data_IF_813366969819
#
_entry.id   IF_813366969819
#
_cell.length_a   1.000
_cell.length_b   1.000
_cell.length_c   1.000
_cell.angle_alpha   90.00
_cell.angle_beta   90.00
_cell.angle_gamma   90.00
#
_symmetry.space_group_name_H-M   'P 1'
#
loop_
_entity.id
_entity.type
_entity.pdbx_description
1 polymer ?
#
# COMPACT_ATOMS: atom_id res chain seq x y z
N UNK A 1 24.17 22.17 66.99
CA UNK A 1 23.78 21.00 65.62
C UNK A 1 23.71 21.79 64.08
N UNK A 2 23.93 22.42 63.56
CA UNK A 2 24.57 22.33 62.09
C UNK A 2 24.08 22.01 61.14
N UNK A 3 23.53 22.77 60.09
CA UNK A 3 23.17 22.55 58.70
C UNK A 3 23.66 21.52 58.09
N UNK A 4 23.05 21.19 56.72
CA UNK A 4 23.62 20.81 55.53
C UNK A 4 22.17 20.42 54.91
N UNK A 5 21.47 21.55 53.65
CA UNK A 5 21.05 21.42 52.58
C UNK A 5 21.75 21.35 51.49
N UNK A 6 21.53 20.23 50.77
CA UNK A 6 22.52 19.64 49.55
C UNK A 6 21.52 20.15 47.88
N UNK A 7 21.52 21.37 47.59
CA UNK A 7 20.96 21.49 46.58
C UNK A 7 21.41 20.44 45.62
N UNK A 8 20.79 19.96 44.78
CA UNK A 8 21.58 19.59 43.39
C UNK A 8 21.03 20.12 42.29
N UNK A 9 21.69 20.96 40.91
CA UNK A 9 21.72 21.57 40.37
C UNK A 9 21.42 20.65 39.09
N UNK A 10 20.51 19.93 38.71
CA UNK A 10 20.41 19.25 37.38
C UNK A 10 20.67 20.32 36.13
N UNK A 11 22.18 20.20 35.77
CA UNK A 11 22.23 20.51 34.23
C UNK A 11 20.98 20.39 33.44
N UNK A 12 20.26 21.13 32.46
CA UNK A 12 19.85 20.88 31.62
C UNK A 12 20.55 20.91 30.45
N UNK A 13 20.78 19.71 30.15
CA UNK A 13 21.14 19.38 28.65
C UNK A 13 19.97 19.70 27.45
N UNK A 14 19.78 20.93 27.14
CA UNK A 14 19.18 21.30 25.74
C UNK A 14 19.85 20.48 24.84
N UNK A 15 19.27 19.45 24.41
CA UNK A 15 19.34 18.45 23.50
C UNK A 15 18.91 19.64 22.05
N UNK A 16 19.69 19.98 21.26
CA UNK A 16 19.51 20.80 19.93
C UNK A 16 19.05 19.90 19.05
N UNK A 17 17.43 20.42 18.92
CA UNK A 17 16.78 19.37 18.08
C UNK A 17 17.28 19.07 16.80
N UNK A 18 17.16 18.05 15.88
CA UNK A 18 18.12 17.46 15.25
C UNK A 18 17.07 18.49 14.03
N UNK A 19 18.33 19.04 13.19
CA UNK A 19 17.24 19.50 11.89
C UNK A 19 16.72 18.68 11.33
N UNK A 20 15.43 18.74 10.76
CA UNK A 20 15.25 17.57 9.85
C UNK A 20 15.47 17.99 8.23
N UNK A 21 16.55 16.88 7.79
CA UNK A 21 17.48 16.84 6.68
C UNK A 21 16.02 17.26 5.50
N UNK A 22 16.50 18.22 5.18
CA UNK A 22 15.78 18.76 3.97
C UNK A 22 14.79 17.76 3.12
N UNK A 23 13.64 17.56 2.98
CA UNK A 23 12.92 16.14 2.04
C UNK A 23 13.33 16.80 0.70
N UNK A 24 13.86 15.51 -0.13
CA UNK A 24 14.22 15.93 -1.75
C UNK A 24 13.44 16.41 -2.04
N UNK A 25 12.92 17.00 -3.31
CA UNK A 25 12.16 16.97 -3.90
C UNK A 25 11.15 16.12 -4.58
N UNK A 26 10.12 15.42 -4.36
CA UNK A 26 9.14 14.80 -4.61
C UNK A 26 9.95 13.64 -6.17
N UNK A 27 10.05 14.44 -6.97
CA UNK A 27 11.18 13.87 -8.57
C UNK A 27 12.33 13.22 -8.17
N UNK A 28 13.15 14.20 -7.24
CA UNK A 28 14.21 13.07 -6.89
C UNK A 28 13.85 11.76 -6.08
N UNK A 29 12.70 12.25 -5.52
CA UNK A 29 12.80 10.53 -4.06
C UNK A 29 12.28 9.37 -5.27
N UNK A 30 11.02 9.67 -5.96
CA UNK A 30 10.79 8.77 -6.35
C UNK A 30 11.12 7.91 -7.46
N UNK A 31 12.42 8.92 -7.91
CA UNK A 31 13.60 7.65 -9.21
C UNK A 31 14.70 7.10 -7.81
N UNK A 32 14.54 7.11 -7.11
CA UNK A 32 15.48 6.53 -5.96
C UNK A 32 14.87 4.93 -5.95
N UNK A 33 16.10 4.25 -6.22
CA UNK A 33 16.26 2.46 -5.43
C UNK A 33 15.57 2.26 -4.40
N UNK A 34 14.13 1.59 -4.38
CA UNK A 34 13.76 0.80 -3.10
C UNK A 34 13.87 -0.55 -2.65
N UNK A 35 15.04 -1.51 -2.21
CA UNK A 35 14.98 -2.44 -2.40
C UNK A 35 13.77 -3.53 -1.67
N UNK A 36 12.84 -2.65 -0.56
CA UNK A 36 11.67 -2.73 0.22
C UNK A 36 10.65 -1.97 -0.17
N UNK A 37 10.55 -1.57 -0.89
CA UNK A 37 9.19 -0.53 -0.91
C UNK A 37 9.75 0.65 -0.46
N UNK A 38 8.66 1.81 -1.46
CA UNK A 38 8.70 3.22 -0.86
C UNK A 38 9.12 3.14 0.95
N UNK A 39 9.84 4.01 1.13
CA UNK A 39 9.62 4.35 2.55
C UNK A 39 8.59 5.27 3.21
N UNK A 40 7.61 4.60 3.77
CA UNK A 40 6.47 5.48 4.13
C UNK A 40 6.72 6.49 4.82
N UNK A 41 7.45 6.25 6.06
CA UNK A 41 7.80 7.85 6.94
C UNK A 41 8.28 8.74 6.04
N UNK A 42 8.53 8.82 4.89
CA UNK A 42 9.45 9.91 4.46
C UNK A 42 8.55 10.63 3.23
N UNK A 43 7.72 9.30 2.72
CA UNK A 43 6.72 9.58 1.17
C UNK A 43 5.17 10.47 2.19
N UNK A 44 5.44 10.17 3.43
CA UNK A 44 4.25 10.28 4.18
C UNK A 44 4.25 12.03 4.29
N UNK A 45 5.56 12.55 4.20
CA UNK A 45 5.99 13.85 4.80
C UNK A 45 5.59 14.94 3.17
N UNK A 46 5.32 14.31 1.88
CA UNK A 46 5.12 15.44 0.78
C UNK A 46 3.48 15.28 0.54
N UNK A 47 2.84 16.75 0.06
CA UNK A 47 1.84 16.85 0.47
C UNK A 47 0.73 16.99 -0.88
N UNK A 48 -0.22 17.48 -0.16
CA UNK A 48 -1.43 17.41 -2.00
C UNK A 48 -0.93 18.39 -3.05
N UNK A 49 0.35 19.39 -2.81
CA UNK A 49 0.75 19.93 -3.93
C UNK A 49 1.71 19.12 -4.43
N UNK A 50 2.79 18.22 -3.97
CA UNK A 50 3.16 17.77 -4.43
C UNK A 50 2.58 16.29 -5.53
N UNK A 51 1.05 15.27 -4.97
CA UNK A 51 0.29 15.28 -6.00
C UNK A 51 0.20 15.61 -7.62
N UNK A 52 -0.09 16.50 -7.78
CA UNK A 52 -0.09 17.10 -9.35
C UNK A 52 1.37 16.77 -9.75
N UNK A 53 2.40 16.57 -9.31
CA UNK A 53 4.16 16.31 -9.92
C UNK A 53 4.01 15.07 -10.27
N UNK A 54 3.44 14.13 -9.19
CA UNK A 54 3.70 12.79 -9.21
C UNK A 54 2.59 12.21 -10.20
N UNK A 55 1.32 12.80 -10.62
CA UNK A 55 0.52 12.68 -11.55
C UNK A 55 0.84 12.41 -12.91
N UNK A 56 1.75 14.09 -13.12
CA UNK A 56 2.29 14.26 -14.45
C UNK A 56 3.49 13.47 -14.70
N UNK A 57 3.85 12.94 -13.82
CA UNK A 57 4.94 11.97 -13.87
C UNK A 57 5.30 10.27 -14.24
N UNK A 58 3.25 9.95 -13.71
CA UNK A 58 2.76 9.16 -14.06
C UNK A 58 2.44 8.57 -15.47
N UNK A 59 1.89 9.94 -16.12
CA UNK A 59 1.21 9.94 -17.46
C UNK A 59 2.97 9.61 -18.15
N UNK A 60 3.86 9.90 -18.48
CA UNK A 60 4.72 9.76 -18.90
C UNK A 60 5.06 8.48 -19.20
N UNK A 61 5.17 8.16 -20.55
CA UNK A 61 5.53 7.19 -20.81
C UNK A 61 7.13 6.23 -20.72
N UNK A 62 7.79 7.30 -20.54
CA UNK A 62 9.85 7.22 -20.42
C UNK A 62 9.40 7.07 -19.43
N UNK A 63 9.04 7.04 -17.85
CA UNK A 63 8.78 7.05 -16.50
C UNK A 63 8.21 5.56 -16.01
N UNK A 64 8.03 4.81 -16.84
CA UNK A 64 7.92 3.77 -16.38
C UNK A 64 7.89 2.57 -15.45
N UNK A 65 9.20 2.96 -15.59
CA UNK A 65 10.02 1.92 -14.54
C UNK A 65 9.93 2.35 -12.57
N UNK A 66 9.74 4.01 -12.95
CA UNK A 66 8.88 4.78 -11.54
C UNK A 66 8.13 4.82 -11.40
N UNK A 67 6.59 4.52 -12.08
CA UNK A 67 5.55 4.35 -12.01
C UNK A 67 5.07 3.34 -10.69
N UNK A 68 5.77 2.43 -9.90
CA UNK A 68 5.40 1.88 -8.86
C UNK A 68 5.37 2.70 -8.07
N UNK A 69 6.75 3.18 -8.25
CA UNK A 69 7.50 4.45 -6.67
C UNK A 69 6.07 5.55 -6.43
N UNK A 70 6.03 6.18 -7.42
CA UNK A 70 5.01 6.83 -7.61
C UNK A 70 3.33 6.75 -7.29
N UNK A 71 3.37 5.20 -7.75
CA UNK A 71 2.04 5.08 -7.24
C UNK A 71 1.55 4.77 -5.65
N UNK A 72 2.77 4.12 -4.98
CA UNK A 72 2.86 3.69 -3.51
C UNK A 72 3.26 5.52 -3.13
N UNK A 73 3.96 6.16 -3.59
CA UNK A 73 4.04 7.46 -2.97
C UNK A 73 2.51 8.61 -2.76
N UNK A 74 2.05 8.51 -4.09
CA UNK A 74 0.50 8.82 -3.95
C UNK A 74 -0.32 8.65 -2.95
N UNK A 75 -0.37 7.17 -2.84
CA UNK A 75 -0.75 5.90 -1.62
C UNK A 75 -0.55 6.37 -0.24
N UNK A 76 0.60 6.32 -0.12
CA UNK A 76 0.94 7.34 1.46
C UNK A 76 1.02 8.62 1.38
N UNK A 77 0.98 9.51 0.70
CA UNK A 77 0.48 11.24 0.67
C UNK A 77 -1.18 11.20 1.20
N UNK A 78 -1.98 9.71 0.97
CA UNK A 78 -3.43 9.82 0.93
C UNK A 78 -3.89 10.69 0.13
N UNK A 79 -3.91 12.06 -1.29
CA UNK A 79 -4.83 12.67 -1.37
C UNK A 79 -5.94 12.36 -2.21
N UNK A 80 -7.10 12.26 -1.82
CA UNK A 80 -8.43 11.34 -2.10
C UNK A 80 -8.55 11.58 -3.54
N UNK A 81 -8.28 13.03 -4.09
CA UNK A 81 -8.13 13.51 -5.74
C UNK A 81 -7.39 12.51 -6.52
N UNK A 82 -6.83 11.62 -6.28
CA UNK A 82 -5.38 10.55 -6.97
C UNK A 82 -6.96 8.90 -7.19
N UNK A 83 -7.39 8.92 -6.52
CA UNK A 83 -8.19 7.99 -6.72
C UNK A 83 -8.86 7.42 -7.98
N UNK A 84 -9.28 8.56 -8.55
CA UNK A 84 -9.95 8.39 -10.37
C UNK A 84 -8.63 8.06 -10.95
N UNK A 85 -7.40 8.70 -10.83
CA UNK A 85 -6.83 8.61 -11.64
C UNK A 85 -5.87 7.43 -11.67
N UNK A 86 -5.72 6.65 -10.40
CA UNK A 86 -4.82 5.36 -10.05
C UNK A 86 -5.82 4.31 -10.50
N UNK A 87 -6.86 4.55 -10.58
CA UNK A 87 -8.14 3.43 -11.26
C UNK A 87 -8.02 3.42 -12.56
N UNK A 88 -7.93 4.56 -13.35
CA UNK A 88 -8.09 4.98 -14.58
C UNK A 88 -6.37 4.03 -15.15
N UNK A 89 -5.38 4.63 -14.27
CA UNK A 89 -4.47 3.73 -14.17
C UNK A 89 -3.83 2.46 -14.57
N UNK A 90 -4.87 1.40 -13.16
CA UNK A 90 -4.69 0.18 -13.30
C UNK A 90 -5.38 -0.11 -14.21
N UNK A 91 -6.59 0.39 -14.65
CA UNK A 91 -7.45 -0.41 -15.70
C UNK A 91 -6.67 0.02 -17.57
N UNK A 92 -6.11 1.59 -17.36
CA UNK A 92 -5.91 1.79 -18.87
C UNK A 92 -4.48 0.79 -19.38
N UNK A 93 -4.24 0.49 -20.52
CA UNK A 93 -2.99 0.19 -21.29
C UNK A 93 -3.60 -1.39 -21.93
N UNK A 94 -3.24 -1.64 -23.34
CA UNK A 94 -3.95 -2.86 -24.02
C UNK A 94 -2.29 -3.58 -24.17
N UNK A 95 -2.73 -5.00 -24.63
CA UNK A 95 -1.79 -5.83 -25.19
C UNK A 95 -0.92 -6.56 -24.18
N UNK A 96 0.50 -6.82 -24.48
CA UNK A 96 1.47 -7.46 -23.76
C UNK A 96 1.74 -6.67 -22.69
N UNK A 97 1.61 -5.88 -21.67
CA UNK A 97 2.67 -5.05 -20.99
C UNK A 97 3.69 -5.83 -20.31
N UNK A 98 4.43 -5.14 -19.75
CA UNK A 98 5.99 -5.05 -19.27
C UNK A 98 5.55 -5.76 -17.77
N UNK A 99 6.77 -6.29 -17.26
CA UNK A 99 7.08 -6.09 -15.50
C UNK A 99 7.02 -5.43 -15.14
N UNK A 100 7.46 -3.83 -15.30
CA UNK A 100 7.46 -2.92 -14.31
C UNK A 100 5.96 -2.32 -14.66
N UNK A 101 5.09 -2.18 -15.74
CA UNK A 101 3.79 -1.71 -15.86
C UNK A 101 2.75 -2.56 -14.86
N UNK A 102 2.90 -4.23 -14.75
CA UNK A 102 2.44 -5.09 -14.10
C UNK A 102 2.55 -4.77 -12.49
N UNK A 103 3.65 -4.10 -12.21
CA UNK A 103 4.41 -4.20 -11.41
C UNK A 103 3.87 -2.79 -10.42
N UNK A 104 3.28 -1.75 -11.36
CA UNK A 104 2.93 -0.38 -11.01
C UNK A 104 1.78 -0.43 -11.14
N UNK A 105 0.68 -1.26 -11.97
CA UNK A 105 -0.88 -1.67 -11.83
C UNK A 105 -0.89 -2.04 -10.24
N UNK A 106 -0.30 -3.25 -10.06
CA UNK A 106 -0.48 -4.00 -8.24
C UNK A 106 -0.15 -2.93 -7.64
N UNK A 107 0.80 -1.62 -7.64
CA UNK A 107 1.13 -1.05 -6.47
C UNK A 107 -0.02 -0.07 -6.64
N UNK A 108 -0.81 0.34 -7.69
CA UNK A 108 -2.02 1.17 -7.37
C UNK A 108 -2.94 0.42 -6.56
N UNK A 109 -2.91 -0.37 -6.91
CA UNK A 109 -3.97 -1.32 -5.58
C UNK A 109 -3.79 -1.13 -4.65
N UNK A 110 -2.47 -1.30 -4.44
CA UNK A 110 -1.64 -1.52 -2.67
C UNK A 110 -2.34 0.53 -2.70
N UNK A 111 -2.11 1.32 -3.15
CA UNK A 111 -2.06 2.63 -3.10
C UNK A 111 -3.60 2.94 -2.49
N UNK A 112 -4.37 2.81 -3.52
CA UNK A 112 -6.33 2.86 -2.85
C UNK A 112 -6.22 2.14 -1.29
N UNK A 113 -5.47 1.16 -1.20
CA UNK A 113 -5.28 0.72 0.25
C UNK A 113 -4.89 1.49 1.29
N UNK A 114 -3.99 2.25 0.89
CA UNK A 114 -2.75 3.63 1.73
C UNK A 114 -3.70 4.92 1.81
N UNK A 115 -4.63 4.60 1.16
CA UNK A 115 -5.74 6.17 1.09
C UNK A 115 -6.10 6.08 1.71
N UNK A 116 -7.15 4.83 1.69
CA UNK A 116 -8.53 4.69 2.96
C UNK A 116 -7.88 4.35 3.77
N UNK A 117 -6.49 4.01 4.08
CA UNK A 117 -6.22 4.00 5.50
C UNK A 117 -6.25 5.11 6.24
N UNK A 118 -5.85 6.70 5.75
CA UNK A 118 -5.55 7.49 5.88
C UNK A 118 -6.19 8.31 5.69
N UNK A 119 -7.75 8.47 4.87
CA UNK A 119 -9.09 9.26 4.95
C UNK A 119 -9.38 8.17 4.13
N UNK A 120 -11.22 8.22 5.00
CA UNK A 120 -12.23 6.89 4.40
C UNK A 120 -12.70 8.14 3.05
N UNK A 121 -12.68 7.10 1.99
CA UNK A 121 -12.54 7.31 1.03
C UNK A 121 -13.43 6.09 0.37
N UNK A 122 -14.72 6.68 -0.07
CA UNK A 122 -16.26 5.65 0.05
C UNK A 122 -15.50 5.36 -2.12
N UNK A 123 -14.97 6.10 -2.29
CA UNK A 123 -14.45 5.08 -4.28
C UNK A 123 -13.35 4.49 -4.17
N UNK A 124 -12.60 4.57 -3.35
CA UNK A 124 -11.61 3.83 -3.12
C UNK A 124 -11.95 2.50 -2.79
N UNK A 125 -12.72 2.92 -1.35
CA UNK A 125 -13.39 1.25 -0.52
C UNK A 125 -14.16 0.50 -1.38
N UNK A 126 -15.32 0.97 -2.65
CA UNK A 126 -16.00 0.78 -3.27
C UNK A 126 -15.27 -0.18 -4.36
N UNK A 127 -14.47 0.58 -5.20
CA UNK A 127 -13.62 -0.38 -6.46
C UNK A 127 -12.55 -1.34 -5.82
N UNK A 128 -12.31 -1.53 -4.53
CA UNK A 128 -11.45 -2.74 -4.22
C UNK A 128 -12.14 -3.23 -3.31
N UNK A 129 -13.40 -3.06 -3.26
CA UNK A 129 -14.12 -4.10 -2.91
C UNK A 129 -15.06 -4.69 -3.85
N UNK A 130 -15.40 -4.09 -4.97
CA UNK A 130 -16.00 -5.01 -6.36
C UNK A 130 -14.80 -5.53 -6.84
N UNK A 131 -13.82 -5.14 -6.62
CA UNK A 131 -12.38 -5.87 -6.89
C UNK A 131 -11.76 -6.85 -6.70
N UNK A 132 -12.75 -7.29 -5.22
CA UNK A 132 -12.37 -8.90 -4.78
C UNK A 132 -13.42 -9.75 -5.71
N UNK A 133 -14.06 -9.88 -6.70
CA UNK A 133 -14.80 -10.56 -7.20
C UNK A 133 -14.29 -10.28 -8.71
N UNK A 134 -13.81 -11.98 -9.86
CA UNK A 134 -13.16 -12.05 -10.75
C UNK A 134 -14.11 -11.46 -11.71
N UNK A 135 -15.82 -11.48 -11.87
CA UNK A 135 -16.40 -11.14 -12.67
C UNK A 135 -16.22 -9.77 -13.27
N UNK A 136 -16.11 -8.65 -11.68
CA UNK A 136 -15.89 -7.05 -12.18
C UNK A 136 -14.74 -7.35 -13.04
N UNK A 137 -13.65 -7.52 -13.23
CA UNK A 137 -12.40 -7.47 -13.70
C UNK A 137 -12.83 -8.09 -15.17
N UNK A 138 -13.59 -9.13 -15.52
CA UNK A 138 -13.62 -9.33 -16.86
C UNK A 138 -14.74 -8.07 -17.57
N UNK A 139 -15.81 -7.28 -16.45
CA UNK A 139 -16.65 -6.83 -17.10
C UNK A 139 -16.04 -5.06 -17.15
N UNK A 140 -14.79 -5.06 -16.20
CA UNK A 140 -13.69 -3.74 -16.89
C UNK A 140 -13.08 -3.82 -17.83
N UNK A 141 -13.45 -4.71 -18.85
CA UNK A 141 -12.88 -5.31 -20.74
C UNK A 141 -11.15 -4.54 -20.09
N UNK A 142 -10.13 -5.22 -19.25
CA UNK A 142 -9.36 -5.25 -18.99
C UNK A 142 -8.31 -5.47 -20.49
N UNK A 143 -7.84 -4.39 -21.67
CA UNK A 143 -7.12 -4.73 -22.52
C UNK A 143 -6.29 -5.45 -22.59
N UNK A 144 -5.34 -5.39 -21.20
CA UNK A 144 -4.00 -5.73 -21.41
C UNK A 144 -3.35 -7.08 -20.55
N UNK A 145 -2.44 -7.64 -20.70
CA UNK A 145 -1.85 -9.23 -20.27
C UNK A 145 -0.67 -9.14 -19.76
N UNK A 146 -0.19 -10.05 -19.46
CA UNK A 146 1.02 -10.07 -19.03
C UNK A 146 2.05 -11.12 -19.06
N UNK A 147 3.34 -11.60 -19.67
CA UNK A 147 4.05 -12.61 -19.40
C UNK A 147 3.84 -13.58 -18.52
N UNK A 148 3.21 -13.70 -17.17
CA UNK A 148 3.42 -14.15 -15.90
C UNK A 148 2.08 -14.58 -15.84
N UNK A 149 1.11 -14.23 -16.45
CA UNK A 149 -0.40 -14.69 -16.18
C UNK A 149 -0.83 -14.33 -17.90
N UNK A 150 -0.45 -15.18 -18.45
CA UNK A 150 -1.14 -15.19 -20.17
C UNK A 150 -2.39 -15.13 -20.32
N UNK A 151 -3.19 -15.96 -19.65
CA UNK A 151 -4.80 -16.05 -19.39
C UNK A 151 -5.64 -14.71 -18.63
N UNK A 152 -6.41 -15.01 -18.97
CA UNK A 152 -7.40 -14.20 -18.45
C UNK A 152 -7.66 -14.12 -16.57
N UNK A 153 -7.67 -15.67 -16.59
CA UNK A 153 -8.24 -15.87 -15.16
C UNK A 153 -7.28 -15.76 -14.53
N UNK A 154 -5.87 -16.16 -14.47
CA UNK A 154 -4.78 -16.27 -13.91
C UNK A 154 -4.41 -14.42 -13.79
N UNK A 155 -4.49 -13.32 -14.58
CA UNK A 155 -4.53 -12.20 -14.36
C UNK A 155 -5.83 -11.75 -13.51
N UNK A 156 -7.03 -11.76 -13.85
CA UNK A 156 -7.79 -11.71 -12.53
C UNK A 156 -7.72 -11.69 -11.27
N UNK A 157 -7.18 -13.27 -10.97
CA UNK A 157 -7.39 -13.97 -9.72
C UNK A 157 -5.92 -13.02 -9.16
N UNK A 158 -5.12 -13.05 -9.96
CA UNK A 158 -4.14 -12.27 -9.10
C UNK A 158 -4.85 -10.74 -8.86
N UNK A 159 -5.14 -10.17 -9.63
CA UNK A 159 -5.87 -8.82 -9.59
C UNK A 159 -6.57 -8.47 -8.06
N UNK A 160 -7.48 -10.00 -8.14
CA UNK A 160 -8.12 -10.06 -6.43
C UNK A 160 -7.61 -10.10 -5.57
N UNK A 161 -6.35 -10.86 -5.44
CA UNK A 161 -5.58 -11.10 -4.63
C UNK A 161 -4.74 -9.84 -4.18
N UNK A 162 -4.18 -8.99 -5.03
CA UNK A 162 -3.76 -7.42 -4.87
C UNK A 162 -4.78 -6.80 -4.05
N UNK A 163 -6.31 -6.76 -4.65
CA UNK A 163 -7.20 -6.00 -4.45
C UNK A 163 -7.38 -6.17 -3.22
N UNK A 164 -7.75 -7.21 -2.29
CA UNK A 164 -7.46 -8.30 -1.20
C UNK A 164 -6.44 -7.72 0.03
N UNK A 165 -5.10 -7.42 -0.30
CA UNK A 165 -4.20 -6.84 -0.12
C UNK A 165 -4.70 -5.39 0.20
N UNK A 166 -4.49 -4.59 -0.41
CA UNK A 166 -5.30 -2.82 -0.46
C UNK A 166 -6.27 -3.01 0.51
N UNK A 167 -7.03 -3.66 0.37
CA UNK A 167 -8.44 -3.98 1.66
C UNK A 167 -7.72 -4.14 3.08
N UNK A 168 -6.65 -4.92 3.01
CA UNK A 168 -6.21 -5.61 4.23
C UNK A 168 -5.54 -4.07 5.14
N UNK A 169 -4.46 -3.75 4.19
CA UNK A 169 -3.24 -2.43 4.38
C UNK A 169 -4.19 -0.89 4.51
N UNK A 170 -5.78 -0.99 4.10
CA UNK A 170 -6.71 -0.35 4.96
C UNK A 170 -7.23 0.00 6.11
N UNK A 171 -6.94 -0.85 7.06
CA UNK A 171 -7.43 -1.23 8.34
C UNK A 171 -8.57 -0.60 8.85
N UNK A 172 -9.81 -0.93 7.80
CA UNK A 172 -11.09 -0.25 7.87
C UNK A 172 -11.47 -1.52 8.45
N UNK A 173 -12.53 -1.45 8.64
CA UNK A 173 -13.52 -2.30 9.40
C UNK A 173 -14.65 -2.91 8.36
N UNK A 174 -15.27 -2.00 7.28
CA UNK A 174 -15.84 -2.23 5.99
C UNK A 174 -15.11 -2.87 5.22
N UNK A 175 -13.78 -2.69 5.19
CA UNK A 175 -13.02 -3.56 4.17
C UNK A 175 -12.53 -4.66 4.86
N UNK A 176 -12.49 -5.28 5.95
CA UNK A 176 -12.47 -6.57 6.80
C UNK A 176 -14.27 -7.34 6.75
N UNK A 177 -15.05 -6.68 6.75
CA UNK A 177 -16.61 -7.13 6.65
C UNK A 177 -16.43 -7.33 5.40
N UNK A 178 -15.89 -6.66 3.60
CA UNK A 178 -16.04 -7.10 2.82
C UNK A 178 -15.26 -7.80 2.50
N UNK A 179 -13.77 -8.67 3.17
CA UNK A 179 -12.85 -9.64 3.00
C UNK A 179 -13.93 -10.76 3.41
N UNK A 180 -14.25 -10.91 4.52
CA UNK A 180 -14.91 -11.80 4.73
C UNK A 180 -16.03 -11.94 4.16
N UNK A 181 -16.76 -11.66 3.48
CA UNK A 181 -18.31 -11.51 3.02
C UNK A 181 -17.67 -12.14 1.50
N UNK A 182 -16.88 -11.64 0.86
CA UNK A 182 -16.61 -11.85 -0.78
C UNK A 182 -15.25 -13.07 -0.10
N UNK A 183 -14.07 -13.58 0.54
CA UNK A 183 -12.94 -14.34 0.57
C UNK A 183 -14.02 -15.92 0.81
N UNK A 184 -15.01 -15.53 1.80
CA UNK A 184 -15.29 -16.88 2.87
C UNK A 184 -15.55 -17.98 1.65
N UNK A 185 -15.16 -19.16 1.89
CA UNK A 185 -15.38 -20.38 1.27
C UNK A 185 -16.84 -20.92 0.67
N UNK A 186 -17.27 -20.28 1.72
CA UNK A 186 -18.68 -21.08 1.32
C UNK A 186 -19.75 -20.19 0.26
N UNK A 187 -18.83 -19.16 -0.34
CA UNK A 187 -19.69 -18.21 -1.42
C UNK A 187 -18.43 -17.86 -2.50
N UNK A 188 -17.43 -18.67 -2.69
CA UNK A 188 -16.19 -18.29 -3.95
C UNK A 188 -16.99 -19.31 -4.99
N UNK A 189 -17.53 -19.20 -5.75
CA UNK A 189 -17.70 -20.16 -7.24
C UNK A 189 -16.54 -20.54 -7.33
N UNK A 190 -15.16 -19.64 -7.15
CA UNK A 190 -13.92 -20.10 -7.95
C UNK A 190 -12.92 -21.09 -7.21
N UNK A 191 -12.88 -22.24 -7.56
CA UNK A 191 -11.92 -23.43 -6.40
C UNK A 191 -10.49 -23.29 -6.73
N UNK A 192 -10.36 -22.53 -7.95
CA UNK A 192 -8.03 -22.07 -7.61
C UNK A 192 -8.15 -21.15 -6.20
N UNK A 193 -9.46 -20.65 -5.60
CA UNK A 193 -9.69 -19.89 -4.02
C UNK A 193 -9.15 -20.44 -2.89
N UNK A 194 -9.74 -22.08 -3.15
CA UNK A 194 -10.52 -22.85 -1.97
C UNK A 194 -9.16 -22.97 -0.94
N UNK A 195 -8.37 -23.01 -1.22
CA UNK A 195 -7.58 -24.11 -0.10
C UNK A 195 -6.74 -23.61 0.38
N UNK A 196 -6.48 -22.16 0.08
CA UNK A 196 -5.25 -20.93 0.44
C UNK A 196 -5.74 -20.37 1.49
N UNK A 197 -7.22 -20.63 1.34
CA UNK A 197 -8.45 -19.30 1.39
C UNK A 197 -8.23 -18.92 2.57
N UNK A 198 -8.36 -19.63 3.72
CA UNK A 198 -9.01 -19.46 4.55
C UNK A 198 -7.66 -19.31 6.08
N UNK A 199 -6.91 -19.84 5.93
CA UNK A 199 -5.45 -19.27 6.16
C UNK A 199 -5.06 -17.99 6.31
N UNK A 200 -5.27 -17.27 4.80
CA UNK A 200 -4.64 -15.93 4.04
C UNK A 200 -5.89 -15.12 4.62
N UNK A 201 -7.44 -15.54 4.29
CA UNK A 201 -8.23 -14.51 4.78
C UNK A 201 -7.99 -14.27 6.45
N UNK A 202 -7.95 -15.68 7.10
CA UNK A 202 -7.51 -15.53 8.55
C UNK A 202 -6.43 -14.54 8.40
N UNK A 203 -5.56 -14.30 8.04
CA UNK A 203 -4.28 -13.59 8.14
C UNK A 203 -4.27 -12.51 8.15
N UNK A 204 -5.20 -12.14 7.07
CA UNK A 204 -5.35 -10.86 6.04
C UNK A 204 -6.47 -9.68 7.19
N UNK A 205 -7.59 -10.64 7.93
CA UNK A 205 -8.41 -10.04 9.06
C UNK A 205 -7.31 -9.84 10.13
N UNK A 206 -6.93 -10.62 10.73
CA UNK A 206 -5.63 -10.02 11.71
C UNK A 206 -5.29 -9.24 11.43
N UNK A 207 -4.53 -9.32 10.38
CA UNK A 207 -3.15 -7.55 9.94
C UNK A 207 -4.06 -6.48 9.58
N UNK A 208 -5.77 -6.23 9.22
CA UNK A 208 -6.29 -5.73 8.83
C UNK A 208 -6.66 -4.84 10.53
N UNK A 209 -7.04 -5.73 11.32
CA UNK A 209 -7.90 -5.60 12.78
C UNK A 209 -6.52 -4.94 13.01
N UNK A 210 -5.47 -5.67 13.28
CA UNK A 210 -3.86 -4.48 13.61
C UNK A 210 -3.73 -3.71 13.11
N UNK A 211 -3.66 -3.36 12.01
CA UNK A 211 -3.72 -1.71 11.28
C UNK A 211 -4.71 -0.70 11.74
N UNK A 212 -5.73 -1.04 11.88
CA UNK A 212 -7.08 -0.95 12.80
C UNK A 212 -6.62 -0.24 14.01
N UNK A 213 -6.11 -1.11 14.94
CA UNK A 213 -5.87 -0.72 16.38
C UNK A 213 -4.64 0.28 16.57
N UNK A 214 -3.53 -0.12 15.77
CA UNK A 214 -2.24 0.61 16.18
C UNK A 214 -1.56 1.30 15.34
N UNK A 215 -2.57 1.39 13.75
CA UNK A 215 -2.07 1.88 13.00
C UNK A 215 -0.97 1.62 12.13
N UNK A 216 -0.92 1.88 10.59
CA UNK A 216 0.00 1.03 9.63
C UNK A 216 1.74 1.28 9.39
N UNK A 217 1.54 2.15 9.94
CA UNK A 217 2.89 2.70 10.22
C UNK A 217 4.04 1.61 11.39
N UNK A 218 3.05 1.06 12.46
CA UNK A 218 3.44 0.20 13.58
C UNK A 218 3.28 -0.94 12.66
N UNK A 219 2.47 -0.88 11.88
CA UNK A 219 2.12 -2.80 11.60
C UNK A 219 3.70 -3.05 10.44
N UNK A 220 4.18 -1.83 10.01
CA UNK A 220 4.87 -2.23 9.34
C UNK A 220 6.33 -2.46 9.96
N UNK A 221 5.96 -1.60 11.09
CA UNK A 221 7.82 -1.35 11.57
C UNK A 221 7.94 -2.72 12.34
N UNK A 222 6.45 -4.02 12.99
CA UNK A 222 6.82 -4.76 12.92
C UNK A 222 7.24 -5.78 12.05
N UNK A 223 7.03 -5.99 10.99
CA UNK A 223 7.09 -6.50 9.71
C UNK A 223 8.79 -6.57 9.52
N UNK A 224 9.34 -5.00 9.60
CA UNK A 224 10.62 -4.84 9.40
C UNK A 224 11.57 -5.67 10.56
N UNK A 225 11.26 -5.42 12.05
CA UNK A 225 12.04 -5.94 12.95
C UNK A 225 12.13 -7.08 13.26
N UNK A 226 11.05 -8.56 13.21
CA UNK A 226 11.13 -9.53 13.50
C UNK A 226 12.14 -9.77 12.16
N UNK A 227 12.24 -9.67 11.14
CA UNK A 227 12.73 -10.14 9.97
C UNK A 227 14.61 -9.97 10.25
N UNK A 228 15.18 -9.31 11.25
CA UNK A 228 16.36 -8.60 11.37
C UNK A 228 17.23 -9.88 12.21
N UNK A 229 15.77 -10.92 13.16
CA UNK A 229 16.28 -11.49 14.26
C UNK A 229 16.52 -12.94 13.83
N UNK A 230 17.36 -13.20 12.74
CA UNK A 230 17.22 -14.53 12.37
C UNK A 230 18.72 -14.96 13.37
N UNK A 231 18.49 -15.63 14.21
CA UNK A 231 19.37 -16.58 14.73
C UNK A 231 20.40 -17.22 13.64
N UNK A 232 21.62 -16.87 14.04
CA UNK A 232 22.80 -17.74 12.72
C UNK A 232 22.33 -19.35 13.54
N UNK A 233 22.10 -19.92 12.45
CA UNK A 233 21.82 -21.58 12.34
C UNK A 233 23.10 -21.65 12.80
N UNK A 234 23.23 -22.19 13.96
CA UNK A 234 24.57 -23.06 13.97
C UNK A 234 24.27 -24.78 13.91
#
# INVERSE_FOLDING_TARGET
MKTLLTFWASLWFCCAGAAYADTPPITTFVQQLFPHGVPQAQASNYSSADTAVLLTLLADSKQQDLHANILETLGYIGDETTVAPIVAYIQGGRGVISAAQFRAKSSGLLALGYILNRNPNSSALLYLTDSLDHQTWQARDIAWTTAFFPDLISRDVQLVRQAAVGMTLSGSPQAAAALKRKLSPQVSDNPDLQPASNSMLDEMLKANQTINAHGLDNYQSTLSGDSLKLKPVE
#
